data_IF_172302362447
#
_entry.id   IF_172302362447
#
_cell.length_a   1.000
_cell.length_b   1.000
_cell.length_c   1.000
_cell.angle_alpha   90.00
_cell.angle_beta   90.00
_cell.angle_gamma   90.00
#
_symmetry.space_group_name_H-M   'P 1'
#
loop_
_entity.id
_entity.type
_entity.pdbx_description
1 polymer ?
#
# COMPACT_ATOMS: atom_id res chain seq x y z
N UNK A 1 14.24 21.58 18.37
CA UNK A 1 12.78 21.62 18.21
C UNK A 1 12.55 19.93 18.44
N UNK A 2 12.74 19.48 20.33
CA UNK A 2 12.51 18.71 21.00
C UNK A 2 11.21 17.55 20.53
N UNK A 3 10.96 16.74 19.77
CA UNK A 3 9.79 16.07 20.08
C UNK A 3 9.22 15.13 21.04
N UNK A 4 9.27 15.79 22.60
CA UNK A 4 9.01 14.59 23.50
C UNK A 4 7.81 13.60 23.22
N UNK A 5 8.19 12.30 22.57
CA UNK A 5 7.39 11.08 22.36
C UNK A 5 6.99 10.47 23.70
N UNK A 6 5.76 11.04 24.10
CA UNK A 6 5.67 10.13 25.59
C UNK A 6 5.97 8.86 25.23
N UNK A 7 6.64 8.21 26.12
CA UNK A 7 6.54 6.95 26.09
C UNK A 7 5.05 5.88 25.66
N UNK A 8 4.51 5.14 25.19
CA UNK A 8 2.73 4.57 24.84
C UNK A 8 2.90 3.88 26.17
N UNK A 9 2.45 4.55 27.20
CA UNK A 9 2.00 4.08 28.61
C UNK A 9 0.93 2.86 28.31
N UNK A 10 1.01 1.93 28.93
CA UNK A 10 -0.13 0.55 29.18
C UNK A 10 -1.62 1.51 29.23
N UNK A 11 -2.31 0.92 28.41
CA UNK A 11 -3.68 1.97 28.53
C UNK A 11 -4.37 1.34 30.13
N UNK A 12 -5.16 2.37 30.80
CA UNK A 12 -6.08 1.96 32.10
C UNK A 12 -6.80 0.84 31.83
N UNK A 13 -7.09 -0.06 33.25
CA UNK A 13 -7.82 -0.48 33.21
C UNK A 13 -9.42 -0.48 32.98
N UNK A 14 -10.02 0.77 33.38
CA UNK A 14 -11.09 1.55 32.94
C UNK A 14 -11.19 1.39 31.21
N UNK A 15 -10.05 1.63 30.32
CA UNK A 15 -10.05 1.72 29.07
C UNK A 15 -10.13 0.47 28.62
N UNK A 16 -9.58 -0.88 29.22
CA UNK A 16 -9.46 -2.21 28.93
C UNK A 16 -11.16 -2.51 28.98
N UNK A 17 -11.51 -2.26 30.07
CA UNK A 17 -12.55 -2.42 30.14
C UNK A 17 -14.14 -1.87 29.02
N UNK A 18 -13.84 -0.68 28.68
CA UNK A 18 -14.46 -0.11 27.68
C UNK A 18 -14.01 -0.97 26.17
N UNK A 19 -13.03 -0.93 26.43
CA UNK A 19 -12.74 -1.51 24.64
C UNK A 19 -13.41 -3.35 24.64
N UNK A 20 -13.29 -3.96 25.69
CA UNK A 20 -14.02 -5.31 26.16
C UNK A 20 -15.86 -5.15 26.04
N UNK A 21 -15.94 -4.57 26.56
CA UNK A 21 -17.46 -4.10 26.65
C UNK A 21 -18.00 -3.73 24.85
N UNK A 22 -16.99 -2.89 24.51
CA UNK A 22 -17.35 -2.78 23.14
C UNK A 22 -17.73 -3.78 21.90
N UNK A 23 -16.37 -4.52 21.94
CA UNK A 23 -16.33 -5.86 21.24
C UNK A 23 -16.97 -7.13 21.83
N UNK A 24 -17.81 -6.89 22.96
CA UNK A 24 -18.55 -8.10 23.56
C UNK A 24 -19.92 -7.85 22.95
N UNK A 25 -20.70 -6.26 22.80
CA UNK A 25 -21.47 -6.16 22.00
C UNK A 25 -21.50 -7.17 20.43
N UNK A 26 -22.48 -8.35 20.65
CA UNK A 26 -23.43 -8.82 19.60
C UNK A 26 -23.76 -7.71 18.68
N UNK A 27 -23.95 -6.82 18.60
CA UNK A 27 -24.18 -5.70 17.59
C UNK A 27 -22.82 -4.90 16.78
N UNK A 28 -21.51 -5.27 17.41
CA UNK A 28 -20.45 -4.25 17.28
C UNK A 28 -20.10 -4.52 15.84
N UNK A 29 -20.07 -3.46 14.79
CA UNK A 29 -19.98 -3.46 13.21
C UNK A 29 -18.87 -3.45 13.24
N UNK A 30 -17.67 -3.31 14.11
CA UNK A 30 -16.29 -3.16 13.51
C UNK A 30 -15.40 -4.44 13.94
N UNK A 31 -16.33 -5.95 14.28
CA UNK A 31 -15.48 -6.99 14.65
C UNK A 31 -15.61 -8.03 13.08
N UNK A 32 -13.90 -8.16 12.75
CA UNK A 32 -13.62 -9.35 11.49
C UNK A 32 -14.26 -11.04 12.11
N UNK A 33 -15.19 -10.99 10.79
CA UNK A 33 -15.71 -12.14 10.45
C UNK A 33 -14.77 -13.59 10.40
N UNK A 34 -13.83 -13.72 11.22
CA UNK A 34 -13.11 -15.16 10.96
C UNK A 34 -14.02 -16.06 10.02
N UNK A 35 -12.99 -17.13 9.66
CA UNK A 35 -13.44 -18.20 8.74
C UNK A 35 -13.39 -19.32 9.67
N UNK A 36 -15.10 -19.96 10.16
CA UNK A 36 -15.27 -21.12 10.90
C UNK A 36 -13.92 -22.33 10.41
N UNK A 37 -13.62 -22.92 11.10
CA UNK A 37 -13.05 -24.45 10.43
C UNK A 37 -13.34 -25.13 9.96
N UNK A 38 -14.76 -25.61 9.63
CA UNK A 38 -15.55 -26.56 8.73
C UNK A 38 -16.34 -25.67 7.38
N UNK A 39 -15.24 -24.36 7.00
CA UNK A 39 -16.16 -23.23 6.25
C UNK A 39 -15.81 -24.45 4.87
N UNK A 40 -17.01 -23.93 3.83
CA UNK A 40 -17.13 -24.44 2.52
C UNK A 40 -15.68 -23.88 1.71
N UNK A 41 -15.56 -25.09 0.61
CA UNK A 41 -14.82 -24.50 -0.29
C UNK A 41 -14.75 -23.15 -0.91
N UNK A 42 -16.34 -23.09 -1.10
CA UNK A 42 -16.81 -21.85 -1.80
C UNK A 42 -16.37 -20.46 -0.74
N UNK A 43 -16.20 -20.54 0.68
CA UNK A 43 -16.22 -19.67 1.70
C UNK A 43 -14.79 -19.34 2.30
N UNK A 44 -14.12 -20.39 2.05
CA UNK A 44 -12.02 -20.59 1.89
C UNK A 44 -11.75 -19.54 0.49
N UNK A 45 -12.37 -19.85 -0.51
CA UNK A 45 -12.53 -19.27 -1.72
C UNK A 45 -12.54 -17.49 -1.92
N UNK A 46 -14.00 -16.99 -0.87
CA UNK A 46 -14.61 -15.80 -0.74
C UNK A 46 -13.45 -15.17 0.06
N UNK A 47 -13.56 -15.69 1.15
CA UNK A 47 -12.60 -14.96 2.50
C UNK A 47 -10.67 -14.67 1.65
N UNK A 48 -10.40 -15.91 1.03
CA UNK A 48 -8.98 -15.64 0.14
C UNK A 48 -9.22 -14.36 -0.80
N UNK A 49 -10.21 -14.56 -1.54
CA UNK A 49 -10.16 -13.03 -2.17
C UNK A 49 -10.60 -11.64 -1.41
N UNK A 50 -10.78 -11.74 -0.25
CA UNK A 50 -11.25 -10.32 0.86
C UNK A 50 -10.20 -10.22 1.11
N UNK A 51 -9.05 -11.27 2.28
CA UNK A 51 -8.15 -10.84 2.63
C UNK A 51 -7.27 -10.74 1.52
N UNK A 52 -6.78 -10.95 -0.09
CA UNK A 52 -6.26 -10.19 -0.83
C UNK A 52 -6.67 -8.79 -0.99
N UNK A 53 -7.46 -8.42 -1.19
CA UNK A 53 -8.21 -6.68 -1.42
C UNK A 53 -7.92 -6.15 0.34
N UNK A 54 -7.79 -6.71 1.46
CA UNK A 54 -7.31 -6.27 2.40
C UNK A 54 -5.51 -6.20 2.32
N UNK A 55 -4.86 -7.16 2.14
CA UNK A 55 -3.51 -7.21 1.73
C UNK A 55 -2.82 -5.38 0.92
N UNK A 56 -3.65 -5.61 0.12
CA UNK A 56 -3.74 -4.50 -1.19
C UNK A 56 -3.65 -3.41 -0.53
N UNK A 57 -4.73 -3.14 0.03
CA UNK A 57 -5.10 -1.64 1.32
C UNK A 57 -3.89 -1.44 2.18
N UNK A 58 -3.28 -2.35 2.38
CA UNK A 58 -2.40 -2.28 3.65
C UNK A 58 -0.66 -1.99 3.27
N UNK A 59 -0.66 -2.49 1.74
CA UNK A 59 0.62 -2.49 1.11
C UNK A 59 0.89 -0.95 0.17
N UNK A 60 -0.40 -0.81 -0.07
CA UNK A 60 -0.41 0.88 -0.59
C UNK A 60 -0.67 1.75 0.43
N UNK A 61 -0.85 1.23 1.41
CA UNK A 61 -1.15 2.57 2.60
C UNK A 61 -2.99 3.46 2.08
N UNK A 62 -3.90 2.66 1.89
CA UNK A 62 -4.99 3.30 1.74
C UNK A 62 -5.94 2.96 2.77
N UNK A 63 -6.40 4.68 2.88
CA UNK A 63 -7.88 4.45 3.77
C UNK A 63 -8.72 3.84 3.03
N UNK A 64 -9.97 3.38 4.31
CA UNK A 64 -11.33 2.32 3.62
C UNK A 64 -12.05 3.33 2.33
N UNK A 65 -11.65 4.41 2.60
CA UNK A 65 -12.40 5.48 1.54
C UNK A 65 -11.60 5.46 -0.10
N UNK A 66 -10.39 5.52 -0.06
CA UNK A 66 -9.49 5.96 -0.81
C UNK A 66 -9.51 4.23 -2.03
N UNK A 67 -9.52 3.23 -0.76
CA UNK A 67 -10.14 1.79 -1.54
C UNK A 67 -11.31 1.42 -2.30
N UNK A 68 -12.38 2.34 -1.26
CA UNK A 68 -14.01 2.04 -1.98
C UNK A 68 -13.67 2.84 -3.27
N UNK A 69 -13.43 4.03 -3.40
CA UNK A 69 -13.28 4.63 -4.64
C UNK A 69 -12.18 4.23 -5.59
N UNK A 70 -11.04 3.50 -5.46
CA UNK A 70 -10.56 2.58 -6.45
C UNK A 70 -11.34 1.37 -6.90
N UNK A 71 -12.01 0.64 -5.77
CA UNK A 71 -12.91 -0.16 -6.35
C UNK A 71 -13.89 -0.10 -7.31
N UNK A 72 -14.56 1.91 -7.61
CA UNK A 72 -15.30 1.87 -7.42
C UNK A 72 -16.67 1.49 -6.58
N UNK A 73 -16.51 1.50 -5.33
CA UNK A 73 -18.11 0.47 -4.74
C UNK A 73 -18.30 1.73 -3.97
N UNK A 74 -19.07 1.55 -2.99
CA UNK A 74 -19.52 2.19 -1.47
C UNK A 74 -18.58 1.75 -0.33
N UNK A 75 -18.47 2.65 0.65
CA UNK A 75 -17.75 2.60 2.02
C UNK A 75 -18.33 1.59 2.68
N UNK A 76 -19.43 1.46 2.28
CA UNK A 76 -19.88 0.40 3.28
C UNK A 76 -19.45 -1.02 2.69
N UNK A 77 -19.33 -0.99 1.67
CA UNK A 77 -18.86 -2.75 0.90
C UNK A 77 -17.65 -2.53 0.84
N UNK A 78 -16.78 -1.75 0.71
CA UNK A 78 -15.07 -1.85 1.46
C UNK A 78 -15.25 -2.29 2.45
N UNK A 79 -15.93 -1.77 3.46
CA UNK A 79 -15.30 -2.48 5.25
C UNK A 79 -15.98 -3.54 5.23
N UNK A 80 -17.39 -4.28 4.67
CA UNK A 80 -17.81 -5.48 4.69
C UNK A 80 -16.34 -6.43 3.97
N UNK A 81 -15.47 -6.30 3.02
CA UNK A 81 -14.69 -6.87 2.55
C UNK A 81 -13.31 -6.92 3.78
N UNK A 82 -13.15 -5.72 3.94
CA UNK A 82 -11.86 -5.73 5.13
C UNK A 82 -12.26 -6.22 6.23
N UNK A 83 -13.80 -6.24 6.40
CA UNK A 83 -14.20 -7.04 8.26
C UNK A 83 -14.34 -8.77 7.61
N UNK A 84 -13.56 -9.20 6.32
CA UNK A 84 -14.22 -10.63 5.94
C UNK A 84 -15.65 -11.15 6.11
N UNK A 85 -16.84 -10.15 5.76
CA UNK A 85 -18.02 -10.52 5.72
C UNK A 85 -18.42 -11.16 4.26
N UNK A 86 -17.55 -12.61 3.99
CA UNK A 86 -18.26 -13.56 2.71
C UNK A 86 -19.56 -13.61 2.38
N UNK A 87 -20.15 -13.43 3.56
CA UNK A 87 -21.87 -13.72 3.53
C UNK A 87 -22.36 -12.91 2.67
N UNK A 88 -22.00 -11.93 2.34
CA UNK A 88 -22.12 -10.47 1.69
C UNK A 88 -22.19 -10.85 0.47
N UNK A 89 -21.33 -11.19 -0.19
CA UNK A 89 -21.06 -11.09 -1.44
C UNK A 89 -21.27 -12.35 -2.39
N UNK A 90 -21.49 -12.32 -3.62
CA UNK A 90 -21.00 -13.87 -4.71
C UNK A 90 -19.74 -13.81 -5.09
N UNK A 91 -19.28 -14.49 -5.25
CA UNK A 91 -18.04 -15.06 -6.05
C UNK A 91 -17.73 -14.71 -6.96
N UNK A 92 -18.51 -14.40 -7.85
CA UNK A 92 -17.95 -13.52 -8.74
C UNK A 92 -17.92 -11.79 -8.81
N UNK A 93 -19.11 -11.60 -8.10
CA UNK A 93 -18.55 -9.58 -7.34
C UNK A 93 -16.99 -9.95 -7.02
N UNK A 94 -16.32 -10.08 -5.67
CA UNK A 94 -15.10 -10.88 -5.47
C UNK A 94 -14.34 -10.65 -6.49
N UNK A 95 -14.55 -11.52 -7.25
CA UNK A 95 -13.73 -12.20 -8.44
C UNK A 95 -12.89 -10.56 -9.27
N UNK A 96 -14.31 -9.66 -9.60
CA UNK A 96 -14.56 -8.91 -10.24
C UNK A 96 -13.24 -7.66 -9.21
N UNK A 97 -13.69 -7.65 -7.80
CA UNK A 97 -12.96 -6.73 -7.37
C UNK A 97 -11.52 -6.43 -7.42
N UNK A 98 -11.02 -8.28 -7.16
CA UNK A 98 -9.52 -8.56 -6.94
C UNK A 98 -9.09 -8.48 -8.09
N UNK A 99 -9.37 -8.90 -9.73
CA UNK A 99 -8.92 -8.22 -10.83
C UNK A 99 -8.79 -6.70 -10.99
N UNK A 100 -9.82 -5.82 -10.42
CA UNK A 100 -9.52 -4.24 -10.76
C UNK A 100 -8.07 -3.81 -9.79
N UNK A 101 -8.13 -4.88 -8.80
CA UNK A 101 -6.95 -4.53 -8.09
C UNK A 101 -5.90 -4.82 -8.99
N UNK A 102 -5.64 -6.06 -9.55
CA UNK A 102 -4.74 -6.90 -10.40
C UNK A 102 -4.22 -5.78 -11.67
N UNK A 103 -4.79 -4.97 -11.91
CA UNK A 103 -5.02 -3.95 -13.22
C UNK A 103 -4.04 -2.79 -13.27
N UNK A 104 -4.60 -2.19 -12.05
CA UNK A 104 -3.54 -0.53 -11.32
C UNK A 104 -2.35 -1.17 -11.03
N UNK A 105 -2.05 -2.48 -10.43
CA UNK A 105 -0.85 -3.07 -9.97
C UNK A 105 0.25 -3.12 -11.69
N UNK A 106 -0.94 -4.07 -13.00
CA UNK A 106 -0.11 -3.52 -13.77
C UNK A 106 -0.04 -2.66 -14.64
N UNK A 107 -0.91 -1.20 -14.35
CA UNK A 107 -0.84 -0.35 -15.22
C UNK A 107 0.39 0.73 -14.52
N UNK A 108 0.64 0.51 -12.94
CA UNK A 108 2.06 1.50 -12.32
C UNK A 108 3.58 0.51 -13.08
N UNK A 109 2.84 -0.45 -13.26
CA UNK A 109 4.10 -1.43 -13.84
C UNK A 109 4.61 -0.94 -15.42
N UNK A 110 3.66 -0.61 -16.20
CA UNK A 110 3.60 -0.16 -17.50
C UNK A 110 4.47 1.48 -17.42
N UNK A 111 3.89 1.90 -16.70
CA UNK A 111 3.58 3.51 -16.83
C UNK A 111 5.33 3.75 -15.87
N UNK A 112 5.97 2.86 -14.96
CA UNK A 112 7.53 3.13 -14.37
C UNK A 112 8.37 2.58 -15.40
N UNK A 113 8.36 1.50 -16.13
CA UNK A 113 8.50 1.01 -17.25
C UNK A 113 9.29 1.79 -18.79
N UNK A 114 7.69 2.39 -18.69
CA UNK A 114 7.61 3.74 -19.82
C UNK A 114 8.74 4.77 -19.40
N UNK A 115 8.47 5.31 -18.25
CA UNK A 115 9.71 6.36 -17.66
C UNK A 115 11.11 6.10 -17.30
N UNK A 116 11.27 4.98 -17.31
CA UNK A 116 12.69 4.33 -17.46
C UNK A 116 13.27 4.17 -19.01
N UNK A 117 11.92 3.35 -19.54
CA UNK A 117 12.86 3.54 -21.15
C UNK A 117 13.55 4.72 -21.60
N UNK A 118 12.26 6.03 -21.14
CA UNK A 118 12.61 7.60 -21.60
C UNK A 118 13.72 7.87 -20.78
N UNK A 119 13.89 7.60 -19.78
CA UNK A 119 15.29 7.02 -19.51
C UNK A 119 16.67 7.15 -20.02
N UNK A 120 16.73 5.96 -20.20
CA UNK A 120 17.85 5.35 -20.97
C UNK A 120 17.88 5.83 -22.57
N UNK A 121 17.02 6.05 -23.08
CA UNK A 121 16.69 6.75 -24.29
C UNK A 121 17.67 8.03 -23.85
N UNK A 122 16.87 9.18 -22.94
CA UNK A 122 17.71 10.21 -22.90
C UNK A 122 19.48 9.54 -22.44
N UNK A 123 19.80 8.74 -22.07
CA UNK A 123 20.90 8.27 -21.85
C UNK A 123 22.21 8.10 -22.51
N UNK A 124 21.67 7.32 -23.61
CA UNK A 124 21.62 7.46 -24.90
C UNK A 124 22.57 8.62 -25.81
N UNK A 125 21.34 8.90 -26.06
CA UNK A 125 21.41 10.31 -26.66
C UNK A 125 22.23 11.20 -26.09
N UNK A 126 22.54 11.49 -24.98
CA UNK A 126 24.06 12.17 -24.15
C UNK A 126 25.47 11.19 -24.47
N UNK A 127 25.25 9.88 -25.35
CA UNK A 127 26.52 9.44 -25.55
C UNK A 127 27.20 8.49 -24.39
N UNK A 128 26.36 8.55 -23.66
CA UNK A 128 26.48 7.81 -22.09
C UNK A 128 25.99 6.03 -22.14
N UNK A 129 27.33 5.26 -22.57
CA UNK A 129 27.04 3.95 -22.33
C UNK A 129 27.10 3.75 -21.21
N UNK A 130 26.52 2.88 -20.85
CA UNK A 130 26.03 1.96 -20.07
C UNK A 130 27.15 1.91 -18.59
N UNK A 131 27.72 2.58 -18.33
CA UNK A 131 28.22 3.00 -16.80
C UNK A 131 27.12 2.78 -16.06
N UNK A 132 27.85 1.93 -14.88
CA UNK A 132 27.43 1.81 -13.55
C UNK A 132 26.90 2.23 -12.99
N UNK A 133 25.26 3.17 -12.38
CA UNK A 133 24.80 4.49 -12.30
C UNK A 133 25.43 4.76 -10.74
N UNK A 134 26.43 3.84 -10.17
CA UNK A 134 26.77 4.16 -9.31
C UNK A 134 28.17 5.01 -8.79
N UNK A 135 28.33 5.87 -9.66
CA UNK A 135 29.68 6.76 -9.66
C UNK A 135 29.03 8.51 -10.73
N UNK A 136 28.19 8.38 -10.96
CA UNK A 136 27.39 9.71 -11.32
C UNK A 136 28.10 11.01 -10.46
N UNK A 137 28.58 11.92 -10.41
CA UNK A 137 28.43 13.08 -9.64
C UNK A 137 27.66 13.80 -9.67
N UNK A 138 26.34 14.13 -8.45
CA UNK A 138 25.42 14.70 -8.41
C UNK A 138 25.57 16.12 -9.06
N UNK A 139 26.92 16.34 -8.97
CA UNK A 139 26.92 17.78 -9.66
C UNK A 139 26.33 18.17 -10.94
N UNK A 140 26.82 16.73 -11.62
CA UNK A 140 26.70 16.72 -13.32
C UNK A 140 25.24 16.51 -13.69
N UNK A 141 24.19 16.20 -12.39
CA UNK A 141 22.53 15.88 -12.98
C UNK A 141 22.11 17.31 -13.35
N UNK A 142 21.38 17.42 -14.64
CA UNK A 142 21.05 18.21 -14.69
C UNK A 142 19.45 19.11 -14.16
N UNK A 143 19.63 19.78 -13.57
CA UNK A 143 18.18 20.53 -12.28
C UNK A 143 16.89 20.67 -12.83
N UNK A 144 16.86 20.15 -14.37
CA UNK A 144 15.64 19.93 -14.76
C UNK A 144 15.13 18.50 -14.83
N UNK A 145 16.27 17.57 -14.98
CA UNK A 145 15.56 16.05 -14.27
C UNK A 145 15.29 16.03 -12.93
N UNK A 146 15.89 16.85 -12.21
CA UNK A 146 15.45 16.55 -10.47
C UNK A 146 14.33 16.94 -10.14
N UNK A 147 13.98 18.17 -11.17
CA UNK A 147 12.27 19.10 -11.05
C UNK A 147 11.03 18.39 -11.53
N UNK A 148 11.49 16.68 -12.36
CA UNK A 148 10.39 16.15 -12.93
C UNK A 148 10.53 15.18 -12.54
N UNK A 149 11.30 14.61 -11.58
CA UNK A 149 10.51 13.47 -10.84
C UNK A 149 11.21 13.58 -9.10
N UNK A 150 9.89 14.66 -8.50
CA UNK A 150 9.84 15.03 -7.22
C UNK A 150 10.08 13.56 -6.15
N UNK A 151 9.46 12.40 -6.35
CA UNK A 151 9.43 11.36 -5.70
C UNK A 151 10.67 10.54 -5.86
N UNK A 152 11.61 10.52 -6.45
CA UNK A 152 12.73 10.17 -6.33
C UNK A 152 13.15 10.76 -4.96
N UNK A 153 13.09 10.63 -3.35
CA UNK A 153 14.36 10.97 -2.59
C UNK A 153 14.72 10.36 -3.03
N UNK A 154 16.33 11.22 -2.97
CA UNK A 154 17.47 10.44 -3.26
C UNK A 154 17.57 10.39 -1.65
N UNK A 155 18.39 9.44 -1.37
CA UNK A 155 19.13 9.24 -0.20
C UNK A 155 20.17 9.85 -0.09
N UNK A 156 20.25 11.14 0.46
CA UNK A 156 22.06 11.66 1.12
C UNK A 156 23.03 10.97 1.98
N UNK A 157 22.89 9.75 2.04
CA UNK A 157 23.63 8.90 2.92
C UNK A 157 24.76 8.59 2.09
N UNK A 158 25.60 9.11 1.41
CA UNK A 158 26.77 9.30 1.06
C UNK A 158 27.57 10.17 0.96
N UNK A 159 27.14 11.15 1.25
CA UNK A 159 28.21 12.39 1.04
C UNK A 159 28.94 12.65 2.48
N UNK A 160 28.95 12.11 3.55
CA UNK A 160 29.72 12.11 4.66
C UNK A 160 31.04 10.56 4.35
N UNK A 161 31.27 10.29 3.24
CA UNK A 161 32.45 9.38 3.00
C UNK A 161 33.51 10.12 2.27
N UNK A 162 33.24 11.07 1.37
CA UNK A 162 33.87 11.75 0.79
C UNK A 162 34.76 13.11 0.90
N UNK A 163 34.73 13.34 2.39
CA UNK A 163 35.60 14.47 2.96
C UNK A 163 36.59 14.41 3.88
N UNK A 164 37.24 13.18 3.69
CA UNK A 164 38.58 12.52 4.57
C UNK A 164 39.32 12.14 3.37
N UNK A 165 40.22 12.73 3.08
CA UNK A 165 41.35 11.86 2.20
C UNK A 165 42.17 13.56 2.10
#
# INVERSE_FOLDING_TARGET
>A
MSDNQKRPTFPSEEEIENITNYFSDSNCKDINEGLKSNASELDKIKYSLCQSISRYKRENKLTPNELARKLEINEDKAENILYGRISKFKLNELKSLHQKNAREEKDKLIDYNSELNDLILFTEKLGIENTDFVDIPFSQVPNQITSRFPHIKIKKKYERAWISK
#
